data_IF_463248610976
#
_entry.id   IF_463248610976
#
_cell.length_a   1.000
_cell.length_b   1.000
_cell.length_c   1.000
_cell.angle_alpha   90.00
_cell.angle_beta   90.00
_cell.angle_gamma   90.00
#
_symmetry.space_group_name_H-M   'P 1'
#
loop_
_entity.id
_entity.type
_entity.pdbx_description
1 polymer ?
#
# COMPACT_ATOMS: atom_id res chain seq x y z
N UNK A 1 -17.57 15.11 -6.30
CA UNK A 1 -16.69 13.79 -6.82
C UNK A 1 -17.20 12.63 -5.34
N UNK A 2 -17.96 11.77 -5.51
CA UNK A 2 -17.94 10.59 -4.61
C UNK A 2 -16.91 10.03 -4.42
N UNK A 3 -16.27 9.86 -3.84
CA UNK A 3 -14.84 9.31 -3.19
C UNK A 3 -15.25 8.28 -1.62
N UNK A 4 -16.16 8.44 -1.11
CA UNK A 4 -16.75 7.89 0.12
C UNK A 4 -17.23 6.18 0.30
N UNK A 5 -17.27 5.90 -0.95
CA UNK A 5 -18.05 4.36 -0.73
C UNK A 5 -17.64 3.19 -1.09
N UNK A 6 -16.66 2.75 -0.43
CA UNK A 6 -15.57 1.71 -1.61
C UNK A 6 -14.01 2.00 -1.00
N UNK A 7 -13.86 1.10 -0.18
CA UNK A 7 -12.49 1.34 0.34
C UNK A 7 -12.00 0.28 -1.30
N UNK A 8 -11.70 0.70 -2.22
CA UNK A 8 -10.49 0.09 -3.14
C UNK A 8 -9.18 0.80 -2.70
N UNK A 9 -8.54 -0.28 -2.73
CA UNK A 9 -7.32 -0.24 -2.59
C UNK A 9 -6.91 -0.11 -4.48
N UNK A 10 -5.27 1.09 -4.65
CA UNK A 10 -5.40 0.69 -5.84
C UNK A 10 -3.99 0.83 -5.90
N UNK A 11 -3.47 -0.33 -6.95
CA UNK A 11 -1.72 0.03 -7.05
C UNK A 11 -1.54 -0.09 -8.67
N UNK A 12 -0.43 1.45 -8.60
CA UNK A 12 0.15 1.71 -9.48
C UNK A 12 1.33 1.10 -10.19
N UNK A 13 0.86 0.41 -11.32
CA UNK A 13 2.33 -0.49 -12.19
C UNK A 13 2.56 0.11 -13.47
N UNK A 14 4.22 -0.06 -13.15
CA UNK A 14 5.22 0.97 -14.57
C UNK A 14 4.86 -0.75 -15.26
N UNK A 15 4.21 -0.81 -16.19
CA UNK A 15 4.37 -1.51 -17.65
C UNK A 15 5.93 -1.65 -18.45
N UNK A 16 6.24 -2.25 -19.16
CA UNK A 16 7.57 -2.23 -20.38
C UNK A 16 7.40 -0.97 -20.93
N UNK A 17 6.31 -0.19 -21.15
CA UNK A 17 6.18 0.61 -22.54
C UNK A 17 6.18 2.07 -21.61
N UNK A 18 6.27 1.98 -20.35
CA UNK A 18 6.21 3.44 -19.99
C UNK A 18 4.56 3.87 -19.19
N UNK A 19 4.08 3.22 -19.87
CA UNK A 19 2.81 4.03 -19.38
C UNK A 19 2.56 3.06 -18.11
N UNK A 20 1.84 3.75 -17.32
CA UNK A 20 1.47 3.72 -16.26
C UNK A 20 0.10 3.33 -15.69
N UNK A 21 -0.14 1.98 -15.22
CA UNK A 21 -1.53 1.13 -15.42
C UNK A 21 -1.85 1.40 -13.90
N UNK A 22 -3.12 1.39 -13.67
CA UNK A 22 -3.64 1.39 -12.23
C UNK A 22 -3.99 0.02 -12.46
N UNK A 23 -4.47 -0.48 -11.27
CA UNK A 23 -5.03 -1.79 -11.03
C UNK A 23 -5.84 -1.78 -9.64
N UNK A 24 -6.97 -1.53 -9.53
CA UNK A 24 -8.10 -1.51 -8.43
C UNK A 24 -8.46 -2.61 -7.77
N UNK A 25 -8.36 -2.76 -6.81
CA UNK A 25 -8.58 -4.09 -5.48
C UNK A 25 -9.95 -3.69 -5.06
N UNK A 26 -10.44 -4.74 -5.23
CA UNK A 26 -12.57 -4.72 -4.96
C UNK A 26 -12.61 -6.02 -4.29
N UNK A 27 -14.18 -5.88 -3.55
CA UNK A 27 -15.01 -6.68 -2.86
C UNK A 27 -15.90 -7.31 -3.84
N UNK A 28 -16.10 -8.22 -3.69
CA UNK A 28 -17.29 -8.69 -4.91
C UNK A 28 -18.29 -8.06 -4.53
N UNK A 29 -18.63 -7.41 -3.34
CA UNK A 29 -20.09 -6.86 -3.41
C UNK A 29 -19.84 -5.14 -3.50
N UNK A 30 -18.56 -4.73 -4.56
CA UNK A 30 -18.93 -3.35 -5.12
C UNK A 30 -19.85 -2.79 -6.07
N UNK A 31 -20.25 -1.86 -5.92
CA UNK A 31 -21.55 -1.29 -7.30
C UNK A 31 -21.56 -2.01 -8.56
N UNK A 32 -22.19 -2.32 -9.36
CA UNK A 32 -22.20 -2.60 -10.70
C UNK A 32 -21.95 -1.54 -11.53
N UNK A 33 -22.39 -0.32 -10.81
CA UNK A 33 -22.00 0.89 -11.70
C UNK A 33 -20.67 1.86 -12.01
N UNK A 34 -19.86 1.14 -10.61
CA UNK A 34 -18.12 1.54 -10.34
C UNK A 34 -17.41 0.51 -11.47
N UNK A 35 -18.23 -0.58 -11.68
CA UNK A 35 -17.42 -1.42 -12.55
C UNK A 35 -17.72 -1.28 -14.14
N UNK A 36 -18.79 -0.42 -14.33
CA UNK A 36 -18.96 -0.04 -15.64
C UNK A 36 -18.18 0.97 -15.16
N UNK A 37 -18.03 1.89 -14.54
CA UNK A 37 -17.15 3.32 -14.63
C UNK A 37 -15.72 2.74 -15.29
N UNK A 38 -15.06 1.55 -14.71
CA UNK A 38 -13.88 1.04 -14.57
C UNK A 38 -13.32 0.71 -15.69
N UNK A 39 -14.28 0.06 -16.29
CA UNK A 39 -14.62 0.03 -17.78
C UNK A 39 -14.52 0.51 -18.53
N UNK A 40 -15.29 1.50 -18.29
CA UNK A 40 -15.51 2.91 -19.20
C UNK A 40 -13.96 3.48 -19.49
N UNK A 41 -13.30 3.89 -18.40
CA UNK A 41 -12.09 3.86 -18.59
C UNK A 41 -10.95 3.53 -18.55
N UNK A 42 -10.86 2.48 -18.69
CA UNK A 42 -10.02 1.39 -19.08
C UNK A 42 -9.09 1.31 -18.11
N UNK A 43 -9.52 0.85 -16.67
CA UNK A 43 -8.80 0.56 -15.86
C UNK A 43 -9.36 -0.61 -15.30
N UNK A 44 -7.78 -1.54 -15.33
CA UNK A 44 -8.17 -3.19 -14.63
C UNK A 44 -8.69 -2.90 -13.23
N UNK A 45 -9.05 -3.99 -13.15
CA UNK A 45 -9.28 -4.47 -11.12
C UNK A 45 -9.86 -5.85 -10.93
N UNK A 46 -9.25 -6.07 -9.55
CA UNK A 46 -9.48 -7.87 -9.02
C UNK A 46 -9.89 -7.76 -8.05
N UNK A 47 -10.62 -9.06 -8.47
CA UNK A 47 -11.93 -9.24 -6.79
C UNK A 47 -11.49 -9.87 -5.65
N UNK A 48 -10.92 -9.28 -4.43
CA UNK A 48 -10.05 -9.80 -3.88
C UNK A 48 -11.29 -10.03 -2.11
N UNK A 49 -12.01 -10.78 -2.02
CA UNK A 49 -13.03 -10.83 -0.84
C UNK A 49 -14.24 -10.80 -1.32
N UNK A 50 -15.12 -11.42 -0.62
CA UNK A 50 -16.59 -10.94 -0.37
C UNK A 50 -16.78 -9.79 -0.36
N UNK A 51 -16.94 -9.39 1.05
CA UNK A 51 -17.52 -8.03 1.78
C UNK A 51 -16.14 -7.49 1.93
N UNK A 52 -14.90 -7.31 2.68
CA UNK A 52 -13.99 -6.69 2.81
C UNK A 52 -12.73 -7.39 1.81
N UNK A 53 -12.00 -6.78 2.10
CA UNK A 53 -10.72 -7.11 0.88
C UNK A 53 -9.88 -7.95 1.65
N UNK A 54 -9.43 -9.03 1.22
CA UNK A 54 -8.40 -9.98 1.84
C UNK A 54 -7.68 -9.28 1.09
N UNK A 55 -6.35 -9.04 1.74
CA UNK A 55 -4.94 -8.47 1.12
C UNK A 55 -3.97 -9.76 0.80
N UNK A 56 -4.37 -10.86 1.53
CA UNK A 56 -3.43 -12.16 0.77
C UNK A 56 -3.88 -12.31 -0.81
N UNK A 57 -5.04 -12.80 -0.56
CA UNK A 57 -5.83 -12.71 -2.00
C UNK A 57 -5.41 -11.92 -3.25
N UNK A 58 -5.41 -10.53 -2.73
CA UNK A 58 -5.01 -9.90 -3.41
C UNK A 58 -4.04 -9.35 -4.01
N UNK A 59 -2.93 -10.09 -3.01
CA UNK A 59 -1.66 -9.97 -3.52
C UNK A 59 -1.10 -11.25 -4.02
N UNK A 60 -1.45 -12.32 -3.87
CA UNK A 60 -1.51 -13.75 -4.82
C UNK A 60 -2.15 -13.37 -6.22
N UNK A 61 -3.48 -12.87 -6.36
CA UNK A 61 -3.96 -11.91 -7.31
C UNK A 61 -2.99 -11.25 -8.56
N UNK A 62 -1.92 -10.09 -7.59
CA UNK A 62 -1.45 -8.88 -8.02
C UNK A 62 -0.22 -10.05 -9.11
N UNK A 63 0.54 -11.23 -8.23
CA UNK A 63 1.45 -11.50 -8.78
C UNK A 63 1.06 -12.17 -9.43
N UNK A 64 0.03 -13.45 -9.71
CA UNK A 64 -0.20 -14.30 -10.75
C UNK A 64 -0.68 -13.90 -12.11
N UNK A 65 -1.39 -12.66 -11.97
CA UNK A 65 -2.07 -12.12 -13.12
C UNK A 65 -1.45 -11.07 -13.99
N UNK A 66 -0.13 -10.22 -12.97
CA UNK A 66 0.00 -9.16 -13.38
C UNK A 66 1.69 -9.17 -13.40
N UNK A 67 1.91 -10.03 -12.53
CA UNK A 67 3.11 -10.24 -12.29
C UNK A 67 4.17 -9.98 -11.43
N UNK A 68 3.39 -9.17 -10.59
CA UNK A 68 4.23 -8.10 -9.53
C UNK A 68 4.52 -9.19 -8.79
N UNK A 69 6.11 -8.84 -8.32
CA UNK A 69 6.48 -9.81 -7.74
C UNK A 69 7.30 -8.53 -5.99
N UNK A 70 7.11 -7.60 -6.56
CA UNK A 70 7.45 -6.47 -5.65
C UNK A 70 6.69 -5.00 -5.74
N UNK A 71 5.93 -4.91 -4.30
CA UNK A 71 5.24 -3.74 -4.30
C UNK A 71 5.26 -2.65 -3.22
N UNK A 72 5.51 -1.56 -3.51
CA UNK A 72 5.90 -0.16 -2.39
C UNK A 72 4.26 0.23 -1.98
N UNK A 73 4.37 0.34 -0.74
CA UNK A 73 3.02 0.44 -0.08
C UNK A 73 3.66 2.12 0.16
N UNK A 74 3.17 3.25 0.05
CA UNK A 74 3.98 4.61 0.29
C UNK A 74 2.37 4.93 1.38
N UNK A 75 1.67 4.22 2.00
CA UNK A 75 0.68 4.50 3.11
C UNK A 75 -0.94 5.07 2.63
N UNK A 76 -1.61 6.12 3.02
CA UNK A 76 -1.11 6.49 4.71
C UNK A 76 -1.49 5.22 5.36
N UNK A 77 -1.63 5.63 6.81
CA UNK A 77 -1.64 5.35 8.21
C UNK A 77 -2.41 3.93 8.28
N UNK A 78 -3.73 4.25 7.67
CA UNK A 78 -4.76 2.88 7.49
C UNK A 78 -4.52 1.66 6.63
N UNK A 79 -3.71 2.28 5.45
CA UNK A 79 -3.16 1.02 4.57
C UNK A 79 -1.88 0.57 5.23
N UNK A 80 -1.40 1.15 5.67
CA UNK A 80 0.24 0.37 6.14
C UNK A 80 -0.27 -0.24 7.43
N UNK A 81 -1.07 0.04 8.49
CA UNK A 81 -1.66 -0.70 9.72
C UNK A 81 -2.46 -2.10 9.03
N UNK A 82 -3.40 -1.82 7.60
CA UNK A 82 -3.65 -3.16 7.42
C UNK A 82 -2.50 -4.11 6.76
N UNK A 83 -1.52 -3.48 6.44
CA UNK A 83 -0.50 -4.73 5.75
C UNK A 83 0.04 -4.94 6.86
N UNK A 84 1.00 -4.55 7.95
CA UNK A 84 1.38 -4.50 9.16
C UNK A 84 0.45 -5.96 9.77
N UNK A 85 -0.56 -5.80 10.17
CA UNK A 85 -1.80 -6.50 10.47
C UNK A 85 -1.43 -7.91 9.99
N UNK A 86 -1.68 -7.67 8.60
CA UNK A 86 -1.98 -9.45 7.78
C UNK A 86 -0.37 -9.95 7.61
N UNK A 87 0.40 -8.86 8.31
CA UNK A 87 2.14 -9.49 8.34
C UNK A 87 2.64 -9.78 6.98
N UNK A 88 2.00 -8.81 5.87
CA UNK A 88 2.36 -8.62 4.41
C UNK A 88 3.87 -7.91 4.08
N UNK A 89 4.06 -7.14 5.27
CA UNK A 89 5.36 -6.07 4.55
C UNK A 89 6.39 -6.75 5.27
N UNK A 90 7.65 -6.55 4.39
CA UNK A 90 8.62 -7.35 4.78
C UNK A 90 9.67 -6.28 4.85
N UNK A 91 9.61 -5.30 4.32
CA UNK A 91 11.16 -4.19 4.76
C UNK A 91 10.26 -3.19 4.84
N UNK A 92 10.54 -2.19 5.49
CA UNK A 92 10.44 -0.74 6.01
C UNK A 92 11.48 0.28 5.81
N UNK A 93 10.71 1.41 5.03
CA UNK A 93 11.42 2.35 4.61
C UNK A 93 11.36 3.62 5.29
N UNK A 94 12.15 4.33 5.94
CA UNK A 94 11.09 5.49 6.87
C UNK A 94 12.26 6.40 6.46
N UNK A 95 11.40 7.43 6.27
CA UNK A 95 12.27 8.86 6.35
C UNK A 95 12.05 9.84 7.37
N UNK A 96 12.84 9.74 8.14
CA UNK A 96 12.77 10.60 8.93
C UNK A 96 13.34 12.21 8.96
N UNK A 97 12.22 13.04 9.23
CA UNK A 97 12.28 14.77 9.01
C UNK A 97 12.99 15.09 10.10
N UNK A 98 13.74 16.43 10.50
CA UNK A 98 14.08 17.36 11.66
C UNK A 98 12.97 18.10 11.50
N UNK A 99 11.64 17.53 11.98
CA UNK A 99 9.91 18.22 12.08
C UNK A 99 9.36 17.54 13.57
N UNK A 100 9.26 18.44 14.48
CA UNK A 100 8.40 18.21 15.09
C UNK A 100 6.22 17.94 14.80
N UNK A 101 5.72 16.67 14.90
CA UNK A 101 4.32 16.69 14.29
C UNK A 101 3.67 17.31 15.34
N UNK A 102 2.48 18.00 14.49
CA UNK A 102 1.18 18.53 15.51
C UNK A 102 0.81 17.58 16.30
N UNK A 103 0.32 18.12 17.44
CA UNK A 103 -0.58 17.62 18.51
C UNK A 103 -1.55 17.32 17.36
N UNK A 104 -2.10 15.11 17.81
CA UNK A 104 -2.91 14.75 16.76
C UNK A 104 -2.75 14.58 15.64
N UNK A 105 -0.89 14.53 14.92
CA UNK A 105 -0.78 13.82 14.10
C UNK A 105 -0.95 12.68 13.98
N UNK A 106 -1.29 11.79 13.05
CA UNK A 106 -1.28 10.25 13.28
C UNK A 106 -0.38 9.41 13.27
N UNK A 107 -0.04 8.17 13.68
CA UNK A 107 1.23 7.65 13.27
C UNK A 107 1.43 7.16 11.83
N UNK A 108 2.44 6.96 11.43
CA UNK A 108 2.69 6.52 10.08
C UNK A 108 2.84 4.77 10.17
N UNK A 109 2.63 3.96 10.96
CA UNK A 109 1.77 2.41 11.45
C UNK A 109 0.55 2.25 11.97
N UNK A 110 -0.57 3.11 12.05
CA UNK A 110 -1.86 3.36 13.16
C UNK A 110 -1.84 2.42 13.84
N UNK A 111 -2.83 1.87 14.06
CA UNK A 111 -2.58 0.79 15.50
C UNK A 111 -2.22 -0.77 15.22
N UNK A 112 -0.82 -0.53 14.43
CA UNK A 112 -0.29 -1.82 14.44
C UNK A 112 0.36 -2.44 15.66
N UNK A 113 0.18 -3.77 15.13
CA UNK A 113 0.82 -4.64 16.41
C UNK A 113 1.90 -4.44 16.62
N UNK A 114 2.85 -4.58 17.76
CA UNK A 114 4.48 -4.65 17.89
C UNK A 114 4.58 -5.82 16.92
N UNK A 115 5.84 -5.53 15.97
CA UNK A 115 6.49 -6.39 15.33
C UNK A 115 7.91 -6.16 15.43
N UNK A 116 9.12 -6.87 15.41
CA UNK A 116 10.63 -6.88 15.70
C UNK A 116 11.09 -6.76 14.55
N UNK A 117 11.92 -5.58 14.37
CA UNK A 117 12.72 -5.73 12.45
C UNK A 117 14.07 -5.09 12.75
N UNK A 118 14.56 -5.84 12.19
CA UNK A 118 16.16 -5.77 12.30
C UNK A 118 16.85 -4.31 11.15
N UNK A 119 17.63 -3.93 11.89
CA UNK A 119 18.25 -2.69 11.01
C UNK A 119 18.93 -2.70 9.92
N UNK A 120 18.52 -2.57 8.69
CA UNK A 120 20.03 -3.52 7.53
C UNK A 120 20.84 -1.67 7.43
N UNK A 121 19.92 -0.73 7.52
CA UNK A 121 20.94 0.49 6.60
C UNK A 121 20.12 1.86 7.68
N UNK A 122 20.96 2.69 7.79
CA UNK A 122 20.97 4.01 8.04
C UNK A 122 22.14 5.28 7.32
N UNK A 123 21.24 6.17 6.53
CA UNK A 123 21.57 6.82 5.76
C UNK A 123 21.01 8.45 5.61
N UNK A 124 22.11 9.66 6.13
CA UNK A 124 21.67 10.78 5.93
C UNK A 124 20.97 10.88 4.31
N UNK A 125 20.60 11.99 4.12
CA UNK A 125 19.79 12.12 2.46
C UNK A 125 20.36 13.30 1.97
N UNK A 126 20.17 14.12 2.96
CA UNK A 126 20.86 15.12 3.09
C UNK A 126 21.79 16.35 3.87
N UNK A 127 22.26 17.81 3.90
CA UNK A 127 23.02 18.06 4.63
C UNK A 127 21.93 18.76 5.43
N UNK A 128 20.66 18.56 5.66
CA UNK A 128 19.59 19.24 6.68
C UNK A 128 19.28 18.26 7.38
N UNK A 129 19.80 17.25 7.90
CA UNK A 129 19.18 16.06 9.05
C UNK A 129 18.06 14.92 8.99
N UNK A 130 17.73 14.84 7.63
CA UNK A 130 17.25 13.91 7.15
C UNK A 130 17.55 12.55 7.38
N UNK A 131 17.02 11.34 7.65
CA UNK A 131 17.41 10.23 7.45
C UNK A 131 16.84 9.24 6.16
N UNK A 132 17.51 8.15 5.97
CA UNK A 132 16.40 7.52 5.76
C UNK A 132 16.71 6.14 6.66
N UNK A 133 15.89 5.14 7.57
CA UNK A 133 16.13 3.79 7.93
C UNK A 133 15.53 2.94 7.37
N UNK A 134 16.33 2.06 7.14
CA UNK A 134 16.21 1.01 6.46
C UNK A 134 15.68 -0.51 7.69
N UNK A 135 14.83 -1.05 7.44
CA UNK A 135 14.40 -2.35 8.49
C UNK A 135 13.73 -3.58 7.61
N UNK A 136 14.79 -4.46 7.68
CA UNK A 136 13.68 -5.72 7.41
C UNK A 136 13.00 -6.77 8.63
N UNK A 137 12.11 -7.29 8.25
CA UNK A 137 11.74 -8.05 8.97
C UNK A 137 11.94 -9.09 9.59
N UNK A 138 12.14 -9.52 10.79
CA UNK A 138 12.85 -10.17 11.59
C UNK A 138 11.96 -11.84 11.60
N UNK A 139 12.19 -12.69 10.59
CA UNK A 139 12.09 -14.22 10.79
C UNK A 139 11.45 -14.74 11.98
#
# INVERSE_FOLDING_TARGET
MPWTTGYGLYVTYLGRKTETHIITILSEEVDKKYLAYLQKVGVSYIFAGEKNIDLKIAMKKLKNLFGIEKLMCQGGPKTNELLLKENLVQKLIVVKMPVIAQPGALSIFGNSPLSKWTLESFKMIDDKNSFIIIYNKKE
#
